data_IF_915610707367
#
_entry.id   IF_915610707367
#
_cell.length_a   1.000
_cell.length_b   1.000
_cell.length_c   1.000
_cell.angle_alpha   90.00
_cell.angle_beta   90.00
_cell.angle_gamma   90.00
#
_symmetry.space_group_name_H-M   'P 1'
#
loop_
_entity.id
_entity.type
_entity.pdbx_description
1 polymer ?
#
# COMPACT_ATOMS: atom_id res chain seq x y z
N UNK A 1 -0.26 -3.01 -23.25
CA UNK A 1 -1.24 -2.30 -22.11
C UNK A 1 -1.90 -2.86 -22.43
N UNK A 2 -2.65 -3.63 -23.24
CA UNK A 2 -4.42 -3.99 -22.70
C UNK A 2 -4.53 -4.86 -21.90
N UNK A 3 -3.58 -5.82 -21.65
CA UNK A 3 -3.82 -6.87 -20.44
C UNK A 3 -3.85 -6.14 -19.10
N UNK A 4 -2.58 -5.21 -18.73
CA UNK A 4 -2.43 -4.83 -17.18
C UNK A 4 -3.72 -3.96 -17.19
N UNK A 5 -4.37 -2.92 -18.25
CA UNK A 5 -5.86 -2.55 -17.92
C UNK A 5 -6.74 -3.52 -17.91
N UNK A 6 -6.63 -4.55 -18.35
CA UNK A 6 -7.63 -5.99 -17.92
C UNK A 6 -8.26 -6.12 -16.57
N UNK A 7 -6.62 -6.61 -16.05
CA UNK A 7 -6.60 -7.15 -14.85
C UNK A 7 -6.63 -6.07 -13.69
N UNK A 8 -6.28 -4.31 -14.15
CA UNK A 8 -6.78 -3.47 -12.90
C UNK A 8 -8.23 -3.43 -12.52
N UNK A 9 -8.41 -3.71 -14.01
CA UNK A 9 -10.37 -3.28 -13.64
C UNK A 9 -11.23 -4.26 -13.88
N UNK A 10 -10.29 -5.69 -13.19
CA UNK A 10 -11.48 -7.09 -13.69
C UNK A 10 -12.47 -6.86 -12.26
N UNK A 11 -12.65 -6.35 -11.57
CA UNK A 11 -13.34 -5.89 -10.61
C UNK A 11 -14.26 -4.60 -10.32
N UNK A 12 -14.26 -4.29 -11.75
CA UNK A 12 -14.86 -2.33 -11.36
C UNK A 12 -15.83 -2.41 -10.63
N UNK A 13 -17.25 -3.24 -10.96
CA UNK A 13 -18.40 -3.37 -10.30
C UNK A 13 -18.51 -3.88 -8.65
N UNK A 14 -17.28 -4.62 -7.96
CA UNK A 14 -17.46 -4.67 -6.70
C UNK A 14 -16.45 -3.46 -6.17
N UNK A 15 -15.59 -2.97 -6.60
CA UNK A 15 -14.28 -1.55 -6.22
C UNK A 15 -15.60 -0.37 -5.51
N UNK A 16 -16.66 -0.41 -7.18
CA UNK A 16 -17.59 0.68 -6.75
C UNK A 16 -18.90 0.33 -5.53
N UNK A 17 -19.13 -0.70 -5.29
CA UNK A 17 -20.15 -0.91 -4.13
C UNK A 17 -19.00 -1.00 -3.05
N UNK A 18 -18.06 -1.08 -2.72
CA UNK A 18 -17.01 -0.87 -1.65
C UNK A 18 -16.90 0.68 -1.40
N UNK A 19 -16.68 1.17 -2.25
CA UNK A 19 -16.40 2.74 -3.05
C UNK A 19 -17.67 3.48 -2.07
N UNK A 20 -19.24 3.19 -2.30
CA UNK A 20 -20.09 3.39 -2.00
C UNK A 20 -20.25 3.47 -0.11
N UNK A 21 -19.96 2.22 -0.18
CA UNK A 21 -20.25 1.83 1.61
C UNK A 21 -19.02 2.83 2.39
N UNK A 22 -18.05 2.91 1.25
CA UNK A 22 -16.91 3.91 2.77
C UNK A 22 -17.39 5.03 2.27
N UNK A 23 -17.84 5.50 1.37
CA UNK A 23 -18.87 7.10 1.76
C UNK A 23 -19.47 7.22 2.23
N UNK A 24 -20.55 6.51 2.38
CA UNK A 24 -21.14 6.50 3.38
C UNK A 24 -21.13 6.55 4.93
N UNK A 25 -19.94 6.01 5.55
CA UNK A 25 -19.49 6.69 6.47
C UNK A 25 -18.00 7.69 6.81
N UNK A 26 -17.67 7.77 5.65
CA UNK A 26 -16.34 8.60 5.86
C UNK A 26 -16.67 9.75 4.63
N UNK A 27 -16.84 11.11 4.72
CA UNK A 27 -16.65 12.02 3.57
C UNK A 27 -15.72 11.54 2.24
N UNK A 28 -16.40 11.83 0.96
CA UNK A 28 -15.51 11.28 -0.12
C UNK A 28 -14.11 12.35 -0.08
N UNK A 29 -14.35 13.74 0.32
CA UNK A 29 -13.76 14.87 0.34
C UNK A 29 -12.56 14.65 1.50
N UNK A 30 -12.71 13.77 2.37
CA UNK A 30 -11.60 13.41 3.36
C UNK A 30 -10.63 12.63 2.75
N UNK A 31 -10.96 11.78 2.58
CA UNK A 31 -10.01 10.39 1.87
C UNK A 31 -9.21 10.91 0.06
N UNK A 32 -9.95 11.64 0.15
CA UNK A 32 -8.61 12.53 -1.35
C UNK A 32 -7.82 13.57 -0.60
N UNK A 33 -7.85 13.59 0.38
CA UNK A 33 -6.64 14.36 1.07
C UNK A 33 -5.52 13.03 1.51
N UNK A 34 -5.56 11.97 1.28
CA UNK A 34 -4.52 10.89 1.84
C UNK A 34 -4.06 10.45 0.06
N UNK A 35 -2.56 10.51 0.56
CA UNK A 35 -2.14 9.51 -0.15
C UNK A 35 -2.45 7.59 0.05
N UNK A 36 -2.35 6.56 -0.74
CA UNK A 36 -2.47 5.21 -1.02
C UNK A 36 -2.03 5.05 0.25
N UNK A 37 -0.85 5.13 0.48
CA UNK A 37 0.44 4.98 1.94
C UNK A 37 -0.63 5.42 3.33
N UNK A 38 -0.85 6.92 3.07
CA UNK A 38 -1.35 7.49 4.44
C UNK A 38 -2.58 7.04 4.95
N UNK A 39 -3.67 6.46 3.97
CA UNK A 39 -4.98 5.96 4.09
C UNK A 39 -4.97 4.49 4.70
N UNK A 40 -3.74 3.71 4.36
CA UNK A 40 -3.18 2.40 4.37
C UNK A 40 -2.95 2.91 6.14
N UNK A 41 -1.97 3.77 6.55
CA UNK A 41 -1.66 3.81 7.84
C UNK A 41 -2.15 4.30 8.91
N UNK A 42 -3.48 5.01 8.46
CA UNK A 42 -4.27 5.40 9.08
C UNK A 42 -5.82 4.70 9.56
N UNK A 43 -5.42 3.44 8.47
CA UNK A 43 -6.34 2.42 9.06
C UNK A 43 -6.48 1.24 9.74
N UNK A 44 -4.70 0.36 9.01
CA UNK A 44 -4.19 -0.31 9.96
C UNK A 44 -2.91 0.24 10.89
N UNK A 45 -3.05 1.51 11.58
CA UNK A 45 -2.35 1.89 11.94
C UNK A 45 -0.37 1.59 11.57
N UNK A 46 0.29 3.00 12.05
CA UNK A 46 1.55 2.84 11.58
C UNK A 46 2.84 1.63 12.41
N UNK A 47 3.31 0.97 11.69
CA UNK A 47 4.03 0.03 12.14
C UNK A 47 5.28 0.82 12.81
N UNK A 48 6.30 0.19 13.85
CA UNK A 48 7.44 0.65 14.30
C UNK A 48 8.19 -0.99 13.71
N UNK A 49 9.34 -0.44 13.11
CA UNK A 49 10.10 -1.56 12.50
C UNK A 49 11.62 -1.64 12.81
N UNK A 50 11.69 -2.82 13.80
CA UNK A 50 12.98 -2.78 14.43
C UNK A 50 14.08 -3.19 12.97
N UNK A 51 14.96 -2.23 13.22
CA UNK A 51 15.87 -2.43 12.06
C UNK A 51 17.05 -3.32 11.92
N UNK A 52 17.41 -3.53 13.21
CA UNK A 52 18.50 -4.52 13.69
C UNK A 52 17.87 -5.78 13.97
N UNK A 53 16.61 -6.09 13.68
CA UNK A 53 15.74 -7.56 13.40
C UNK A 53 16.09 -7.46 12.25
N UNK A 54 15.77 -6.63 11.37
CA UNK A 54 15.44 -6.13 9.75
C UNK A 54 16.88 -6.77 9.49
N UNK A 55 17.85 -6.07 9.39
CA UNK A 55 19.14 -6.38 9.22
C UNK A 55 19.39 -7.97 9.37
N UNK A 56 19.39 -8.09 10.51
CA UNK A 56 20.22 -10.24 10.67
C UNK A 56 19.45 -11.08 9.86
N UNK A 57 17.90 -10.39 9.12
CA UNK A 57 16.82 -11.54 8.01
C UNK A 57 17.31 -10.75 7.00
N UNK A 58 17.76 -9.81 6.70
CA UNK A 58 18.35 -9.38 5.09
C UNK A 58 19.71 -10.25 4.69
N UNK A 59 19.43 -11.19 3.25
CA UNK A 59 20.66 -11.34 2.32
C UNK A 59 20.56 -10.41 1.30
N UNK A 60 21.75 -10.14 0.95
CA UNK A 60 21.71 -10.00 0.01
C UNK A 60 22.45 -10.70 -1.07
N UNK A 61 22.38 -9.89 -2.54
CA UNK A 61 22.93 -10.14 -3.70
C UNK A 61 23.87 -9.45 -4.16
N UNK A 62 24.63 -9.78 -5.03
CA UNK A 62 25.83 -8.98 -5.42
C UNK A 62 26.08 -8.51 -4.73
N UNK A 63 26.21 -7.69 -3.55
CA UNK A 63 26.85 -7.24 -2.52
C UNK A 63 26.61 -7.75 -1.13
N UNK A 64 27.35 -6.75 0.19
CA UNK A 64 27.59 -7.87 1.24
C UNK A 64 27.32 -6.01 2.43
N UNK A 65 26.80 -6.37 2.99
CA UNK A 65 26.99 -5.56 4.43
C UNK A 65 27.60 -3.97 4.27
N UNK A 66 29.07 -4.31 3.81
CA UNK A 66 30.29 -3.59 3.35
C UNK A 66 30.18 -2.68 2.33
N UNK A 67 29.36 -3.22 1.65
CA UNK A 67 29.32 -2.52 0.13
C UNK A 67 29.64 -1.29 0.24
N UNK A 68 30.18 -0.56 -0.68
CA UNK A 68 29.24 0.91 -1.25
C UNK A 68 28.40 0.98 -1.56
N UNK A 69 27.81 1.91 -0.86
CA UNK A 69 26.14 2.63 -1.59
C UNK A 69 25.99 2.80 -3.17
#
# INVERSE_FOLDING_TARGET
MRYRQYRINEFHRQIEFIRQGLYSVVPWAYLTLFTANELEETVCGKGSIDIEMLKHHTEYKDYDESSPH
#
